data_IF_830579085883
#
_entry.id   IF_830579085883
#
_cell.length_a   1.000
_cell.length_b   1.000
_cell.length_c   1.000
_cell.angle_alpha   90.00
_cell.angle_beta   90.00
_cell.angle_gamma   90.00
#
_symmetry.space_group_name_H-M   'P 1'
#
loop_
_entity.id
_entity.type
_entity.pdbx_description
1 polymer ?
#
# COMPACT_ATOMS: atom_id res chain seq x y z
N UNK A 1 12.28 5.08 -29.27
CA UNK A 1 12.29 3.78 -29.03
C UNK A 1 11.22 2.94 -28.82
N UNK A 2 11.04 2.26 -29.45
CA UNK A 2 9.51 0.82 -29.50
C UNK A 2 10.26 -0.37 -29.15
N UNK A 3 9.36 -0.75 -28.30
CA UNK A 3 9.14 -3.03 -27.77
C UNK A 3 7.77 -2.94 -27.37
N UNK A 4 7.89 -4.20 -27.92
CA UNK A 4 6.60 -4.65 -27.65
C UNK A 4 6.94 -5.83 -26.28
N UNK A 5 6.49 -6.08 -24.65
CA UNK A 5 6.97 -6.38 -23.94
C UNK A 5 7.24 -8.04 -24.46
N UNK A 6 6.33 -8.93 -25.18
CA UNK A 6 7.24 -10.22 -25.81
C UNK A 6 8.31 -10.26 -26.32
N UNK A 7 9.10 -9.24 -26.71
CA UNK A 7 10.09 -8.91 -27.33
C UNK A 7 11.24 -8.51 -26.54
N UNK A 8 11.20 -7.93 -25.50
CA UNK A 8 11.81 -7.56 -24.40
C UNK A 8 12.11 -6.04 -24.64
N UNK A 9 12.70 -5.08 -23.54
CA UNK A 9 12.91 -3.65 -23.83
C UNK A 9 14.41 -3.39 -24.10
N UNK A 10 15.60 -4.41 -24.37
CA UNK A 10 16.84 -4.30 -24.87
C UNK A 10 17.99 -3.13 -23.47
N UNK A 11 17.22 -2.46 -22.93
CA UNK A 11 17.83 -1.76 -21.43
C UNK A 11 17.90 -2.72 -20.36
N UNK A 12 19.08 -2.39 -19.82
CA UNK A 12 19.89 -2.66 -18.44
C UNK A 12 18.98 -2.91 -17.17
N UNK A 13 17.49 -2.29 -17.17
CA UNK A 13 16.87 -2.22 -16.09
C UNK A 13 15.48 -1.92 -16.89
N UNK A 14 14.35 -2.76 -16.15
CA UNK A 14 13.10 -2.51 -17.26
C UNK A 14 12.57 -1.19 -16.92
N UNK A 15 11.97 -0.73 -17.25
CA UNK A 15 11.60 0.87 -17.51
C UNK A 15 10.19 0.77 -17.12
N UNK A 16 9.57 -0.18 -16.51
CA UNK A 16 7.75 -0.35 -16.55
C UNK A 16 7.42 0.39 -15.45
N UNK A 17 7.87 0.52 -14.30
CA UNK A 17 8.03 1.03 -13.52
C UNK A 17 8.31 2.47 -13.55
N UNK A 18 8.94 3.15 -13.96
CA UNK A 18 9.95 4.22 -14.01
C UNK A 18 8.72 5.01 -14.88
N UNK A 19 7.97 4.35 -16.14
CA UNK A 19 7.13 5.21 -16.75
C UNK A 19 5.73 5.31 -16.09
N UNK A 20 5.34 4.23 -15.07
CA UNK A 20 4.31 4.37 -14.01
C UNK A 20 4.71 4.79 -12.87
N UNK A 21 5.10 6.18 -12.99
CA UNK A 21 5.38 6.41 -11.34
C UNK A 21 5.20 8.26 -11.85
N UNK A 22 5.31 9.05 -10.55
CA UNK A 22 5.40 8.66 -8.70
C UNK A 22 4.28 7.57 -8.62
N UNK A 23 4.37 6.38 -8.08
CA UNK A 23 3.11 5.86 -7.02
C UNK A 23 2.94 6.16 -5.82
N UNK A 24 1.96 6.08 -5.34
CA UNK A 24 1.91 6.32 -4.31
C UNK A 24 2.25 4.80 -3.48
N UNK A 25 2.35 4.81 -2.30
CA UNK A 25 2.53 3.34 -1.57
C UNK A 25 1.57 2.95 -0.49
N UNK A 26 0.55 2.25 -0.78
CA UNK A 26 -0.26 1.47 0.03
C UNK A 26 0.73 0.65 1.17
N UNK A 27 0.86 1.11 2.66
CA UNK A 27 1.24 0.36 3.43
C UNK A 27 0.29 -0.87 4.15
N UNK A 28 -0.05 -1.77 3.42
CA UNK A 28 -0.81 -2.95 3.81
C UNK A 28 -0.72 -3.02 5.13
N UNK A 29 -1.58 -3.18 6.20
CA UNK A 29 -1.87 -4.18 7.16
C UNK A 29 -2.87 -4.92 7.48
N UNK A 30 -2.51 -6.31 7.70
CA UNK A 30 -4.17 -7.34 7.54
C UNK A 30 -3.47 -7.85 9.25
N UNK A 31 -4.46 -8.43 9.33
CA UNK A 31 -5.10 -10.01 10.83
C UNK A 31 -5.56 -11.00 10.36
N UNK A 32 -4.79 -12.02 10.56
CA UNK A 32 -5.06 -13.32 9.98
C UNK A 32 -6.22 -13.80 10.75
N UNK A 33 -6.84 -14.78 10.39
CA UNK A 33 -8.01 -15.41 11.63
C UNK A 33 -7.40 -16.28 12.67
N UNK A 34 -6.00 -16.42 12.55
CA UNK A 34 -5.53 -16.80 14.34
C UNK A 34 -4.75 -15.62 14.70
N UNK A 35 -4.95 -14.38 14.41
CA UNK A 35 -4.69 -12.89 15.25
C UNK A 35 -3.25 -12.30 14.97
N UNK A 36 -2.50 -13.44 14.30
CA UNK A 36 -1.03 -12.74 13.31
C UNK A 36 -1.50 -11.56 12.82
N UNK A 37 -0.96 -10.65 12.91
CA UNK A 37 -0.71 -9.51 12.37
C UNK A 37 0.46 -9.66 11.57
N UNK A 38 0.36 -8.93 10.22
CA UNK A 38 0.96 -8.10 9.20
C UNK A 38 1.07 -7.09 8.55
N UNK A 39 2.70 -6.35 8.06
CA UNK A 39 2.57 -4.88 7.83
C UNK A 39 3.34 -5.44 6.57
N UNK A 40 2.81 -5.11 5.33
CA UNK A 40 3.99 -4.99 4.14
C UNK A 40 3.67 -3.63 3.01
N UNK A 41 4.46 -2.80 2.29
CA UNK A 41 4.06 -2.38 1.59
C UNK A 41 4.00 -2.88 -0.15
N UNK A 42 3.13 -1.58 -0.73
CA UNK A 42 2.45 -2.10 -2.19
C UNK A 42 2.26 -0.72 -2.99
N UNK A 43 3.30 -0.79 -3.48
CA UNK A 43 3.53 0.47 -4.57
C UNK A 43 2.40 0.28 -5.93
N UNK A 44 1.69 -1.11 -6.11
CA UNK A 44 0.83 -1.09 -6.76
C UNK A 44 -0.34 -0.69 -6.40
N UNK A 45 -0.60 0.58 -5.88
CA UNK A 45 -2.18 0.90 -4.97
C UNK A 45 -2.46 2.21 -5.97
N UNK A 46 -3.65 2.13 -5.64
CA UNK A 46 -4.52 3.51 -5.68
C UNK A 46 -5.89 3.77 -5.44
N UNK A 47 -6.54 4.79 -5.08
CA UNK A 47 -8.37 4.81 -5.26
C UNK A 47 -8.76 4.64 -6.81
N UNK A 48 -9.85 3.61 -6.17
CA UNK A 48 -10.73 3.43 -7.29
C UNK A 48 -12.18 4.10 -8.12
N UNK A 49 -12.43 4.47 -6.86
CA UNK A 49 -14.35 4.90 -6.90
C UNK A 49 -14.13 6.08 -5.72
N UNK A 50 -15.00 7.16 -5.56
CA UNK A 50 -15.62 8.02 -5.10
C UNK A 50 -16.55 7.13 -3.82
N UNK A 51 -17.84 6.78 -4.61
CA UNK A 51 -18.96 6.69 -3.71
C UNK A 51 -19.41 4.81 -4.09
N UNK A 52 -19.50 4.50 -2.91
CA UNK A 52 -18.76 4.87 -2.09
C UNK A 52 -17.07 4.94 -2.33
N UNK A 53 -16.89 5.20 -1.44
CA UNK A 53 -14.84 5.32 -1.39
C UNK A 53 -14.32 3.89 -1.74
N UNK A 54 -13.75 3.72 -2.86
CA UNK A 54 -12.22 2.62 -2.63
C UNK A 54 -11.48 2.44 -3.38
N UNK A 55 -10.72 1.70 -2.99
CA UNK A 55 -9.03 1.51 -3.48
C UNK A 55 -8.84 0.21 -3.99
N UNK A 56 -7.49 0.24 -4.12
CA UNK A 56 -6.85 -1.11 -4.83
C UNK A 56 -5.23 -1.34 -4.37
N UNK A 57 -4.87 -2.51 -4.41
CA UNK A 57 -3.61 -3.08 -4.27
C UNK A 57 -3.22 -4.06 -5.37
N UNK A 58 -2.28 -4.43 -5.88
CA UNK A 58 -1.83 -5.34 -6.36
C UNK A 58 -0.30 -6.23 -6.10
N UNK A 59 -0.52 -7.46 -5.73
CA UNK A 59 0.23 -8.30 -5.46
C UNK A 59 0.90 -8.89 -6.25
N UNK A 60 2.15 -9.26 -7.08
CA UNK A 60 2.58 -9.56 -7.79
C UNK A 60 3.70 -10.36 -7.63
N UNK A 61 3.94 -11.66 -6.46
CA UNK A 61 4.99 -12.41 -5.87
C UNK A 61 4.37 -13.34 -4.97
N UNK A 62 4.44 -13.95 -4.90
CA UNK A 62 4.65 -15.18 -3.45
C UNK A 62 5.55 -15.84 -2.38
N UNK A 63 5.07 -15.70 -1.67
CA UNK A 63 6.12 -16.81 -0.45
C UNK A 63 5.55 -17.98 -0.41
N UNK A 64 6.95 -18.92 -0.39
CA UNK A 64 6.83 -20.40 -0.49
C UNK A 64 6.03 -20.74 0.21
N UNK A 65 5.95 -20.81 1.59
CA UNK A 65 4.77 -20.65 2.80
C UNK A 65 3.61 -20.08 2.88
N UNK A 66 3.34 -19.46 1.50
CA UNK A 66 2.05 -19.08 1.31
C UNK A 66 1.58 -19.33 0.15
N UNK A 67 1.80 -20.19 -0.58
CA UNK A 67 0.67 -20.93 -1.85
C UNK A 67 1.27 -19.80 -3.18
N UNK A 68 -0.06 -19.35 -3.74
CA UNK A 68 0.14 -18.72 -4.46
C UNK A 68 -0.09 -17.09 -4.54
N UNK A 69 0.17 -16.41 -2.92
CA UNK A 69 0.06 -15.56 -2.24
C UNK A 69 1.22 -14.46 -1.30
N UNK A 70 0.87 -13.56 -1.27
CA UNK A 70 1.50 -13.12 0.17
C UNK A 70 0.90 -13.07 1.06
N UNK A 71 1.44 -13.19 2.96
CA UNK A 71 0.48 -12.77 4.10
C UNK A 71 -0.50 -11.99 3.97
N UNK A 72 -0.32 -10.84 2.96
CA UNK A 72 -1.18 -9.95 3.17
C UNK A 72 -2.52 -10.21 1.91
N UNK A 73 -2.49 -10.76 1.13
CA UNK A 73 -3.46 -11.50 0.77
C UNK A 73 -3.85 -13.01 0.69
N UNK A 74 -3.30 -13.50 1.94
CA UNK A 74 -3.61 -14.54 2.37
C UNK A 74 -4.41 -14.38 3.69
N UNK A 75 -4.26 -13.70 4.90
CA UNK A 75 -5.07 -13.06 5.43
C UNK A 75 -6.28 -12.24 4.69
N UNK A 76 -6.08 -11.19 3.79
CA UNK A 76 -7.36 -11.15 3.26
C UNK A 76 -8.11 -11.81 2.89
N UNK A 77 -8.03 -12.96 2.24
CA UNK A 77 -9.23 -14.11 1.67
C UNK A 77 -9.68 -14.72 2.86
N UNK A 78 -9.09 -14.78 3.89
CA UNK A 78 -9.39 -15.56 5.20
C UNK A 78 -10.52 -14.76 5.70
N UNK A 79 -10.02 -13.38 6.05
CA UNK A 79 -10.72 -12.22 6.95
C UNK A 79 -11.72 -11.28 6.15
N UNK A 80 -11.05 -11.10 5.47
CA UNK A 80 -12.60 -10.09 4.72
C UNK A 80 -11.86 -8.61 4.54
N UNK A 81 -10.82 -8.32 5.25
CA UNK A 81 -10.81 -6.66 5.79
C UNK A 81 -9.01 -6.66 5.56
N UNK A 82 -8.94 -5.22 5.58
CA UNK A 82 -7.27 -5.03 5.64
C UNK A 82 -7.76 -3.26 5.86
N UNK A 83 -5.55 -2.43 6.41
CA UNK A 83 -6.10 -1.33 6.71
C UNK A 83 -4.63 -0.79 5.63
N UNK A 84 -5.19 0.40 4.66
CA UNK A 84 -4.02 1.06 4.25
C UNK A 84 -3.23 2.05 5.03
N UNK A 85 -1.89 2.41 5.64
CA UNK A 85 -1.59 3.20 5.85
C UNK A 85 -0.95 4.14 4.82
N UNK A 86 -0.83 5.61 5.08
CA UNK A 86 0.09 6.48 4.48
C UNK A 86 1.54 5.98 4.81
N UNK A 87 2.06 6.68 3.99
CA UNK A 87 3.71 6.46 4.61
C UNK A 87 3.89 7.84 4.31
N UNK A 88 4.68 8.51 5.75
CA UNK A 88 5.30 9.67 5.32
C UNK A 88 6.79 9.45 5.43
N UNK A 89 7.63 10.34 5.18
CA UNK A 89 9.38 10.31 5.04
C UNK A 89 9.47 10.05 6.21
N UNK A 90 9.83 10.38 7.52
CA UNK A 90 9.82 9.78 8.53
C UNK A 90 9.64 8.43 8.97
N UNK A 91 8.82 7.43 8.08
CA UNK A 91 8.70 6.00 8.00
C UNK A 91 9.47 5.52 7.20
N UNK A 92 9.94 6.01 6.43
CA UNK A 92 10.94 5.45 5.01
C UNK A 92 11.75 4.35 5.05
N UNK A 93 12.51 4.20 6.58
CA UNK A 93 13.29 3.27 6.96
C UNK A 93 12.70 2.20 7.41
N UNK A 94 11.59 2.09 8.22
CA UNK A 94 10.57 1.07 8.93
C UNK A 94 9.73 0.76 7.97
N UNK A 95 9.19 1.49 7.00
CA UNK A 95 8.13 0.72 6.03
C UNK A 95 9.29 -0.18 4.82
N UNK A 96 10.26 0.29 4.74
CA UNK A 96 11.24 -0.49 3.55
C UNK A 96 11.76 -1.99 4.73
N UNK A 97 11.90 -1.80 5.56
CA UNK A 97 12.18 -3.11 6.82
C UNK A 97 11.13 -4.09 6.50
N UNK A 98 10.02 -3.64 6.61
CA UNK A 98 8.76 -4.39 6.23
C UNK A 98 8.64 -4.90 4.84
N UNK A 99 9.76 -4.73 4.06
CA UNK A 99 8.97 -4.87 2.44
C UNK A 99 9.92 -6.60 2.43
N UNK A 100 10.88 -6.94 3.27
CA UNK A 100 11.44 -8.36 3.35
C UNK A 100 11.16 -9.77 3.08
N UNK A 101 11.52 -10.47 2.35
CA UNK A 101 11.39 -11.87 2.61
C UNK A 101 10.67 -12.61 3.99
N UNK A 102 10.60 -11.88 4.75
CA UNK A 102 10.37 -12.92 6.18
C UNK A 102 9.62 -13.93 6.30
N UNK A 103 9.59 -14.47 7.41
CA UNK A 103 8.77 -15.85 6.94
C UNK A 103 7.37 -15.74 8.01
N UNK A 104 6.27 -16.45 7.86
CA UNK A 104 4.99 -15.77 7.90
C UNK A 104 4.25 -15.70 9.19
N UNK A 105 5.27 -16.20 10.28
CA UNK A 105 4.81 -16.31 11.57
C UNK A 105 5.35 -14.31 12.08
N UNK A 106 6.40 -14.14 11.24
CA UNK A 106 6.99 -12.82 11.60
C UNK A 106 5.75 -11.42 11.67
N UNK A 107 5.78 -10.88 12.72
CA UNK A 107 4.85 -9.66 12.94
C UNK A 107 5.98 -8.62 12.46
N UNK A 108 5.84 -7.86 11.27
CA UNK A 108 6.35 -6.85 10.76
C UNK A 108 6.78 -5.44 11.50
N UNK A 109 5.98 -5.37 12.37
CA UNK A 109 5.47 -4.31 13.14
C UNK A 109 6.32 -4.73 14.60
N UNK A 110 6.55 -5.47 14.79
CA UNK A 110 7.13 -5.80 15.75
C UNK A 110 8.33 -6.16 15.48
N UNK A 111 9.25 -6.45 14.19
CA UNK A 111 10.19 -6.94 13.79
C UNK A 111 10.85 -5.56 13.38
N UNK A 112 10.04 -4.58 12.92
CA UNK A 112 9.91 -3.08 12.69
C UNK A 112 9.91 -1.82 13.93
N UNK A 113 10.03 -2.46 15.19
CA UNK A 113 9.27 -1.94 16.20
C UNK A 113 8.18 -0.33 15.91
N UNK A 114 7.55 -1.06 14.62
CA UNK A 114 6.16 -0.11 14.64
C UNK A 114 5.31 0.16 15.79
N UNK A 115 4.56 1.02 16.47
CA UNK A 115 3.48 1.28 17.23
C UNK A 115 2.22 0.48 16.70
N UNK A 116 1.64 -0.27 17.36
CA UNK A 116 -0.15 -0.48 16.43
C UNK A 116 -1.01 0.24 17.11
N UNK A 117 -1.93 0.57 16.46
CA UNK A 117 -3.23 0.86 17.21
C UNK A 117 -4.41 0.16 16.27
N UNK A 118 -5.73 0.00 17.01
CA UNK A 118 -6.74 -0.33 16.67
C UNK A 118 -7.29 0.17 15.93
N UNK A 119 -7.67 -0.79 14.47
CA UNK A 119 -9.45 0.06 14.22
C UNK A 119 -10.42 0.50 14.36
N UNK A 120 -11.26 0.99 13.92
CA UNK A 120 -12.89 1.09 14.37
C UNK A 120 -13.69 0.66 13.75
N UNK A 121 -13.99 0.33 12.32
CA UNK A 121 -14.87 -0.51 11.67
C UNK A 121 -14.43 -2.08 11.16
N UNK A 122 -13.16 -1.75 11.45
CA UNK A 122 -12.60 -3.45 11.15
C UNK A 122 -11.73 -3.97 12.24
N UNK A 123 -11.72 -5.92 12.22
CA UNK A 123 -10.45 -6.09 13.29
C UNK A 123 -9.31 -6.30 12.71
N UNK A 124 -8.48 -5.53 12.23
CA UNK A 124 -7.04 -4.89 12.23
C UNK A 124 -6.17 -4.39 12.61
N UNK A 125 -4.92 -4.48 12.94
CA UNK A 125 -4.41 -3.08 13.50
C UNK A 125 -3.87 -2.30 12.09
N UNK A 126 -3.46 -0.81 12.66
CA UNK A 126 -3.31 0.11 11.74
C UNK A 126 -1.39 0.77 12.24
N UNK A 127 -1.20 0.86 11.17
CA UNK A 127 0.21 2.07 12.02
C UNK A 127 -0.32 3.30 12.56
N UNK A 128 0.04 2.95 14.12
CA UNK A 128 -0.48 4.17 15.05
C UNK A 128 -0.29 5.65 14.84
N UNK A 129 1.24 6.13 13.97
CA UNK A 129 1.77 7.03 13.66
C UNK A 129 1.69 7.57 12.37
N UNK A 130 0.50 6.71 11.56
CA UNK A 130 0.59 6.99 10.03
C UNK A 130 -0.38 8.46 9.84
N UNK A 131 0.05 9.17 8.99
CA UNK A 131 -0.34 10.28 8.79
C UNK A 131 -2.32 10.21 8.20
N UNK A 132 -2.21 8.77 7.62
CA UNK A 132 -3.42 8.83 7.38
C UNK A 132 -3.98 7.03 6.93
N UNK A 133 -5.17 6.55 7.36
CA UNK A 133 -5.23 5.20 7.71
C UNK A 133 -6.59 5.20 7.05
N UNK A 134 -6.54 3.92 5.97
CA UNK A 134 -8.21 3.75 5.36
C UNK A 134 -8.19 2.55 5.79
N UNK A 135 -9.53 2.13 6.38
CA UNK A 135 -10.19 1.04 6.85
C UNK A 135 -10.70 0.61 5.95
N UNK A 136 -11.18 -0.83 5.26
CA UNK A 136 -11.30 -1.54 3.65
C UNK A 136 -12.15 -2.99 4.53
N UNK A 137 -12.53 -2.67 3.59
CA UNK A 137 -13.46 -4.32 3.49
C UNK A 137 -13.46 -4.71 2.04
N UNK A 138 -13.12 -5.99 2.02
CA UNK A 138 -12.52 -6.62 1.01
C UNK A 138 -13.93 -6.59 -0.41
N UNK A 139 -13.60 -6.26 -1.16
CA UNK A 139 -15.29 -6.32 -1.87
C UNK A 139 -14.88 -7.12 -2.77
N UNK A 140 -13.31 -7.38 -3.58
CA UNK A 140 -13.15 -8.51 -4.47
C UNK A 140 -11.10 -8.90 -4.79
N UNK A 141 -11.16 -9.82 -4.94
CA UNK A 141 -9.61 -10.64 -5.43
C UNK A 141 -9.63 -10.86 -6.68
N UNK A 142 -9.39 -10.24 -7.65
CA UNK A 142 -9.44 -10.22 -9.13
C UNK A 142 -7.88 -11.14 -9.24
N UNK A 143 -7.62 -12.36 -10.05
CA UNK A 143 -6.35 -12.91 -10.19
C UNK A 143 -6.88 -12.42 -11.89
N UNK A 144 -5.08 -11.87 -12.25
CA UNK A 144 -4.89 -11.09 -13.38
C UNK A 144 -3.78 -12.33 -14.23
N UNK A 145 -3.32 -11.98 -15.68
CA UNK A 145 -2.65 -13.01 -16.15
C UNK A 145 -1.26 -13.19 -15.35
N UNK A 146 -1.10 -14.02 -15.15
CA UNK A 146 -0.18 -14.77 -14.26
C UNK A 146 -0.14 -15.35 -13.21
N UNK A 147 0.68 -16.55 -12.31
CA UNK A 147 0.60 -17.05 -11.45
C UNK A 147 0.15 -16.87 -10.81
N UNK A 148 0.50 -15.69 -10.12
CA UNK A 148 1.04 -15.31 -8.57
C UNK A 148 0.19 -13.61 -8.58
N UNK A 149 -0.49 -13.42 -9.35
CA UNK A 149 -0.91 -12.00 -9.95
C UNK A 149 -2.07 -11.44 -9.32
N UNK A 150 -2.32 -10.83 -8.02
CA UNK A 150 -3.86 -10.63 -7.14
C UNK A 150 -3.97 -8.92 -7.37
N UNK A 151 -4.95 -8.87 -8.18
CA UNK A 151 -5.57 -7.31 -7.78
C UNK A 151 -6.71 -7.47 -7.10
N UNK A 152 -6.29 -6.70 -5.44
CA UNK A 152 -7.25 -6.60 -4.87
C UNK A 152 -8.43 -5.48 -4.20
N UNK A 153 -9.43 -5.38 -4.21
CA UNK A 153 -10.65 -4.40 -3.96
C UNK A 153 -11.13 -4.02 -2.82
N UNK A 154 -10.94 -2.85 -1.87
CA UNK A 154 -11.73 -3.00 -0.85
C UNK A 154 -12.37 -1.30 -0.64
N UNK A 155 -13.77 -1.43 -0.44
CA UNK A 155 -14.31 -0.38 0.28
C UNK A 155 -13.98 0.38 1.21
N UNK A 156 -13.83 1.18 1.61
CA UNK A 156 -13.13 2.48 2.62
C UNK A 156 -14.78 2.81 3.62
N UNK A 157 -14.38 1.87 4.82
CA UNK A 157 -15.39 1.78 5.32
C UNK A 157 -15.44 2.54 6.66
N UNK A 158 -13.72 3.33 7.15
CA UNK A 158 -13.18 4.06 8.14
C UNK A 158 -11.95 5.27 7.75
N UNK A 159 -11.89 6.08 7.72
CA UNK A 159 -10.68 7.14 7.89
C UNK A 159 -10.24 7.71 8.90
N UNK A 160 -8.59 7.35 9.17
CA UNK A 160 -8.21 8.22 10.27
C UNK A 160 -6.97 9.14 9.80
N UNK A 161 -7.10 10.47 10.03
CA UNK A 161 -6.26 11.37 9.64
C UNK A 161 -5.48 11.74 10.85
N UNK A 162 -4.21 12.35 10.64
CA UNK A 162 -3.35 12.70 12.32
C UNK A 162 -3.61 14.38 11.83
N UNK A 163 -4.09 14.84 13.32
CA UNK A 163 -4.29 15.87 13.13
C UNK A 163 -3.43 17.78 12.72
N UNK A 164 -2.45 16.91 12.64
CA UNK A 164 -0.93 17.96 12.35
C UNK A 164 -0.84 17.93 10.95
N UNK A 165 -1.80 17.20 10.08
CA UNK A 165 -1.36 16.99 8.77
C UNK A 165 -2.67 17.90 7.89
N UNK A 166 -3.63 18.40 8.97
CA UNK A 166 -4.65 19.35 8.29
C UNK A 166 -4.29 20.57 8.49
N UNK A 167 -4.62 21.31 7.39
CA UNK A 167 -4.45 22.94 7.37
C UNK A 167 -5.39 23.23 6.72
N UNK A 168 -5.61 24.42 7.13
CA UNK A 168 -7.23 24.89 6.40
C UNK A 168 -8.74 24.19 6.15
N UNK A 169 -8.27 22.96 7.10
CA UNK A 169 -9.44 22.17 6.37
C UNK A 169 -9.10 20.81 5.39
N UNK A 170 -7.59 21.18 4.86
CA UNK A 170 -7.32 20.45 3.95
C UNK A 170 -6.70 19.32 4.36
N UNK A 171 -6.52 18.17 3.96
CA UNK A 171 -5.04 17.00 4.15
C UNK A 171 -3.72 17.59 3.25
N UNK A 172 -3.42 18.12 3.78
CA UNK A 172 -1.49 18.69 3.22
C UNK A 172 -1.24 17.40 3.68
N UNK A 173 -0.07 16.86 2.08
CA UNK A 173 0.48 15.64 2.03
C UNK A 173 1.90 16.34 1.98
N UNK A 174 2.15 17.73 2.32
CA UNK A 174 3.53 18.55 2.31
C UNK A 174 3.84 18.49 3.56
N UNK A 175 3.05 18.53 4.90
CA UNK A 175 2.92 18.64 6.31
C UNK A 175 3.81 17.35 6.49
N UNK A 176 3.70 15.56 6.14
CA UNK A 176 4.54 14.72 6.42
C UNK A 176 5.26 14.33 5.30
N UNK A 177 5.66 15.01 4.46
CA UNK A 177 6.16 14.71 3.41
C UNK A 177 5.85 13.05 3.21
N UNK A 178 4.70 13.11 1.85
CA UNK A 178 4.07 11.77 1.55
C UNK A 178 5.37 11.10 0.37
N UNK A 179 5.27 9.93 1.22
CA UNK A 179 6.67 9.42 0.10
C UNK A 179 6.29 8.18 -1.07
N UNK A 180 6.20 8.16 -1.99
CA UNK A 180 5.97 7.78 -3.68
C UNK A 180 7.34 6.98 -3.86
N UNK A 181 6.73 5.48 -4.50
CA UNK A 181 8.03 4.79 -5.05
C UNK A 181 7.71 5.16 -6.64
N UNK A 182 9.25 5.08 -7.06
CA UNK A 182 9.49 5.89 -8.71
C UNK A 182 9.84 4.06 -9.42
N UNK A 183 10.52 4.11 -10.44
CA UNK A 183 11.41 3.15 -10.78
C UNK A 183 12.45 2.52 -9.86
N UNK A 184 12.89 1.43 -10.51
CA UNK A 184 13.63 0.47 -9.82
C UNK A 184 13.94 0.71 -8.14
N UNK A 185 15.15 1.19 -7.25
CA UNK A 185 15.06 1.52 -6.08
C UNK A 185 14.74 2.95 -5.56
N UNK A 186 14.41 3.29 -6.30
CA UNK A 186 13.83 5.12 -5.95
C UNK A 186 13.19 5.26 -5.60
N UNK A 187 12.76 6.48 -4.73
CA UNK A 187 11.64 6.93 -4.18
C UNK A 187 11.91 8.41 -3.95
N UNK A 188 10.57 9.14 -4.16
CA UNK A 188 10.41 10.52 -4.34
C UNK A 188 9.40 11.26 -2.96
N UNK A 189 9.97 12.14 -2.64
CA UNK A 189 9.06 12.68 -1.41
C UNK A 189 8.23 13.64 -1.72
N UNK A 190 7.07 14.42 -1.50
CA UNK A 190 5.75 15.43 -2.26
C UNK A 190 6.69 16.26 -1.04
N UNK A 191 7.36 17.59 -1.40
CA UNK A 191 7.69 18.83 -0.50
C UNK A 191 6.98 19.69 -1.19
N UNK A 192 6.62 19.67 -2.24
CA UNK A 192 5.92 20.89 -3.15
C UNK A 192 5.03 20.49 -3.29
N UNK A 193 3.81 21.32 -3.81
CA UNK A 193 2.48 21.07 -4.61
C UNK A 193 2.02 22.35 -5.15
N UNK A 194 1.47 22.53 -6.22
CA UNK A 194 1.01 23.60 -7.24
C UNK A 194 -0.23 22.87 -7.89
N UNK A 195 -1.30 24.12 -7.76
CA UNK A 195 -2.63 23.96 -7.64
C UNK A 195 -3.04 24.42 -9.48
N UNK A 196 -3.61 23.62 -10.39
CA UNK A 196 -3.72 24.27 -10.89
C UNK A 196 -5.63 23.77 -11.17
N UNK A 197 -6.28 24.82 -11.85
CA UNK A 197 -7.85 24.67 -11.84
C UNK A 197 -8.16 24.22 -13.18
N UNK A 198 -9.16 22.55 -13.43
CA UNK A 198 -9.28 22.32 -14.29
C UNK A 198 -9.79 23.87 -15.11
N UNK A 199 -10.26 23.22 -16.44
CA UNK A 199 -10.80 24.41 -17.82
C UNK A 199 -12.18 24.37 -17.25
N UNK A 200 -12.82 25.34 -17.25
CA UNK A 200 -14.65 26.04 -16.70
C UNK A 200 -14.96 25.90 -15.85
#
# INVERSE_FOLDING_TARGET
>A
MFYTPENGHGLPHNPFNAVVSPRPIGWISTRGANGQDNLAPYSFFNAVAYEPPQVMFASTSTKADRGDTKDSVAHIRETGVFAVNIVDYASKDLMNQTSGAWEKETDEFELAQIAKAECKTIACARVATAPATLECKLTQIVQLPGATNFAVFGEVTGVHLRDDCLVDGKFDVTRFGMLARMGYQDYAVVRDVFSIKRPG
#
